data_IF_353788055379
#
_entry.id   IF_353788055379
#
_cell.length_a   1.000
_cell.length_b   1.000
_cell.length_c   1.000
_cell.angle_alpha   90.00
_cell.angle_beta   90.00
_cell.angle_gamma   90.00
#
_symmetry.space_group_name_H-M   'P 1'
#
loop_
_entity.id
_entity.type
_entity.pdbx_description
1 polymer ?
#
# COMPACT_ATOMS: atom_id res chain seq x y z
N UNK A 1 -42.35 -58.66 11.97
CA UNK A 1 -41.01 -58.83 13.04
C UNK A 1 -40.06 -58.47 13.13
N UNK A 2 -40.00 -57.30 14.50
CA UNK A 2 -39.19 -57.94 15.98
C UNK A 2 -37.93 -58.44 15.62
N UNK A 3 -36.92 -58.01 15.77
CA UNK A 3 -36.57 -57.18 17.23
C UNK A 3 -35.38 -56.64 17.59
N UNK A 4 -35.75 -55.25 18.07
CA UNK A 4 -34.34 -54.30 18.51
C UNK A 4 -33.17 -54.82 19.65
N UNK A 5 -32.16 -54.39 19.54
CA UNK A 5 -31.43 -54.22 20.33
C UNK A 5 -30.06 -52.71 20.22
N UNK A 6 -29.92 -51.96 20.72
CA UNK A 6 -28.74 -51.08 21.06
C UNK A 6 -27.98 -51.59 22.43
N UNK A 7 -26.49 -51.04 22.47
CA UNK A 7 -25.88 -50.70 23.71
C UNK A 7 -25.16 -49.46 23.26
N UNK A 8 -25.19 -48.48 24.11
CA UNK A 8 -24.33 -47.01 24.52
C UNK A 8 -23.20 -47.13 24.55
N UNK A 9 -22.05 -46.46 24.57
CA UNK A 9 -21.50 -45.63 25.28
C UNK A 9 -19.90 -46.39 25.69
N UNK A 10 -18.90 -45.70 25.46
CA UNK A 10 -18.27 -44.11 26.21
C UNK A 10 -17.41 -43.40 25.53
N UNK A 11 -17.28 -42.11 26.11
CA UNK A 11 -16.34 -41.17 25.50
C UNK A 11 -15.04 -41.05 26.54
N UNK A 12 -13.94 -40.52 26.24
CA UNK A 12 -13.00 -40.23 27.30
C UNK A 12 -12.19 -39.57 26.42
N UNK A 13 -12.42 -37.53 26.60
CA UNK A 13 -11.13 -36.68 26.31
C UNK A 13 -10.45 -36.62 27.46
N UNK A 14 -9.31 -36.20 26.78
CA UNK A 14 -8.06 -36.39 27.91
C UNK A 14 -7.49 -35.24 26.77
N UNK A 15 -6.97 -33.92 28.00
CA UNK A 15 -6.71 -32.51 27.48
C UNK A 15 -5.15 -32.38 28.45
N UNK A 16 -4.31 -32.07 27.63
CA UNK A 16 -2.74 -31.15 28.42
C UNK A 16 -2.06 -31.70 28.69
N UNK A 17 -0.96 -31.58 28.31
CA UNK A 17 0.32 -31.86 29.38
C UNK A 17 1.22 -31.02 28.23
N UNK A 18 2.09 -29.80 28.41
CA UNK A 18 3.28 -29.24 27.97
C UNK A 18 4.59 -29.27 28.69
N UNK A 19 5.95 -29.70 28.02
CA UNK A 19 7.09 -29.51 28.59
C UNK A 19 7.99 -29.47 27.63
N UNK A 20 8.58 -28.90 27.12
CA UNK A 20 10.20 -28.76 26.71
C UNK A 20 10.53 -29.80 25.50
N UNK A 21 10.46 -29.38 24.54
CA UNK A 21 11.45 -30.18 23.25
C UNK A 21 11.75 -29.15 22.02
N UNK A 22 13.21 -29.25 21.93
CA UNK A 22 14.07 -28.18 20.93
C UNK A 22 13.40 -28.85 19.48
N UNK A 23 12.48 -27.50 18.88
CA UNK A 23 11.88 -28.00 17.14
C UNK A 23 13.06 -28.66 16.40
N UNK A 24 12.88 -30.49 16.36
CA UNK A 24 14.01 -30.49 15.47
C UNK A 24 13.86 -30.20 13.86
N UNK A 25 14.72 -29.40 13.35
CA UNK A 25 14.76 -28.86 12.07
C UNK A 25 13.83 -30.21 10.96
N UNK A 26 12.66 -29.69 10.63
CA UNK A 26 12.38 -30.08 9.89
C UNK A 26 12.38 -29.70 8.23
N UNK A 27 13.25 -30.07 7.24
CA UNK A 27 13.69 -29.25 6.00
C UNK A 27 11.85 -28.47 5.28
N UNK A 28 12.12 -27.38 5.45
CA UNK A 28 11.58 -26.76 4.28
C UNK A 28 10.52 -27.70 2.91
N UNK A 29 8.96 -27.71 2.94
CA UNK A 29 8.88 -28.16 2.05
C UNK A 29 8.99 -27.50 0.84
N UNK A 30 9.73 -28.34 -0.22
CA UNK A 30 9.56 -27.64 -1.82
C UNK A 30 8.33 -27.94 -2.45
N UNK A 31 8.13 -26.60 -3.24
CA UNK A 31 7.13 -26.53 -3.57
C UNK A 31 5.47 -26.39 -2.96
N UNK A 32 5.43 -25.10 -2.43
CA UNK A 32 4.55 -24.73 -1.69
C UNK A 32 3.89 -23.96 -2.80
N UNK A 33 2.71 -24.16 -3.36
CA UNK A 33 1.82 -23.01 -3.99
C UNK A 33 1.51 -22.59 -2.92
N UNK A 34 1.72 -21.04 -2.57
CA UNK A 34 1.27 -20.21 -1.89
C UNK A 34 -0.56 -19.81 -2.39
N UNK A 35 -1.28 -20.74 -2.58
CA UNK A 35 -2.94 -19.97 -2.03
C UNK A 35 -2.77 -18.64 -1.52
N UNK A 36 -2.58 -18.44 -2.17
CA UNK A 36 -3.12 -17.01 -1.83
C UNK A 36 -4.76 -16.67 -1.57
N UNK A 37 -5.06 -17.07 -0.59
CA UNK A 37 -6.90 -16.91 -0.67
C UNK A 37 -6.66 -15.17 -0.40
N UNK A 38 -7.22 -14.91 -1.88
CA UNK A 38 -7.20 -13.38 -1.72
C UNK A 38 -8.68 -13.52 -0.88
N UNK A 39 -8.34 -12.68 0.25
CA UNK A 39 -9.58 -11.86 1.11
C UNK A 39 -10.89 -11.46 0.01
N UNK A 40 -11.83 -12.28 -0.15
CA UNK A 40 -12.41 -11.68 -1.02
C UNK A 40 -13.31 -10.64 -0.51
N UNK A 41 -13.13 -9.47 -1.24
CA UNK A 41 -13.91 -7.89 -0.23
C UNK A 41 -15.51 -8.30 -0.15
N UNK A 42 -15.70 -7.99 0.99
CA UNK A 42 -16.54 -8.00 1.34
C UNK A 42 -17.68 -7.18 0.90
N UNK A 43 -17.47 -5.56 0.42
CA UNK A 43 -18.10 -4.93 -0.10
C UNK A 43 -17.29 -4.38 -1.18
N UNK A 44 -17.57 -5.23 -2.28
CA UNK A 44 -16.94 -4.64 -4.08
C UNK A 44 -16.54 -3.21 -3.54
N UNK A 45 -16.11 -2.62 -4.73
CA UNK A 45 -16.29 -1.57 -5.36
C UNK A 45 -16.84 -1.15 -6.44
N UNK A 46 -17.62 -0.31 -6.49
CA UNK A 46 -18.42 -0.03 -7.15
C UNK A 46 -18.16 -0.56 -8.62
N UNK A 47 -19.23 -1.06 -9.68
CA UNK A 47 -19.08 -1.32 -10.98
C UNK A 47 -18.76 -0.18 -11.48
N UNK A 48 -17.61 -0.24 -12.64
CA UNK A 48 -17.48 1.02 -13.63
C UNK A 48 -18.47 0.78 -14.74
N UNK A 49 -18.64 2.16 -15.50
CA UNK A 49 -18.88 3.53 -14.93
C UNK A 49 -20.02 3.43 -13.65
N UNK A 50 -19.94 4.31 -12.96
CA UNK A 50 -20.40 4.80 -11.57
C UNK A 50 -20.75 5.73 -11.89
N UNK A 51 -20.29 6.80 -12.34
CA UNK A 51 -20.32 8.52 -12.24
C UNK A 51 -21.42 8.85 -12.45
N UNK A 52 -22.65 8.24 -13.97
CA UNK A 52 -23.81 8.72 -13.97
C UNK A 52 -24.95 7.97 -13.18
N UNK A 53 -24.82 7.28 -12.33
CA UNK A 53 -25.54 6.74 -11.49
C UNK A 53 -25.30 6.72 -10.31
N UNK A 54 -24.09 6.96 -9.57
CA UNK A 54 -23.56 6.94 -7.83
C UNK A 54 -24.50 8.46 -7.84
N UNK A 55 -25.16 8.02 -6.28
CA UNK A 55 -25.32 9.28 -5.95
C UNK A 55 -24.54 9.89 -5.16
N UNK A 56 -24.52 11.34 -5.64
CA UNK A 56 -23.47 12.28 -4.88
C UNK A 56 -24.09 13.07 -3.81
N UNK A 57 -24.05 12.50 -2.56
CA UNK A 57 -24.55 13.40 -1.23
C UNK A 57 -23.78 14.75 -1.01
N UNK A 58 -22.41 15.10 -1.49
CA UNK A 58 -22.14 16.20 -1.08
C UNK A 58 -20.30 16.42 -0.96
N UNK A 59 -19.90 17.24 -0.37
CA UNK A 59 -18.29 17.68 -0.21
C UNK A 59 -18.14 17.35 1.07
N UNK A 60 -16.72 16.62 0.97
CA UNK A 60 -16.04 16.06 2.40
C UNK A 60 -14.83 17.20 2.23
N UNK A 61 -14.55 17.99 3.01
CA UNK A 61 -13.15 18.80 3.74
C UNK A 61 -12.48 17.96 4.14
N UNK A 62 -11.34 18.27 4.08
CA UNK A 62 -10.01 18.29 4.97
C UNK A 62 -10.01 18.27 6.40
N UNK A 63 -10.53 17.21 6.98
CA UNK A 63 -10.36 18.10 8.60
C UNK A 63 -11.73 17.92 9.05
N UNK A 64 -12.74 17.84 8.30
CA UNK A 64 -13.84 17.35 8.92
C UNK A 64 -15.14 16.30 8.05
N UNK A 65 -15.86 16.09 8.74
CA UNK A 65 -16.54 14.98 8.58
C UNK A 65 -18.28 15.33 8.26
N UNK A 66 -18.67 14.04 7.24
CA UNK A 66 -20.17 13.87 7.08
C UNK A 66 -20.82 12.87 7.73
N UNK A 67 -22.30 13.09 7.48
CA UNK A 67 -23.19 12.18 7.55
C UNK A 67 -23.76 11.76 7.27
N UNK A 68 -24.25 10.28 6.69
CA UNK A 68 -24.97 9.51 5.86
C UNK A 68 -26.13 8.51 6.66
N UNK A 69 -27.11 7.80 6.00
CA UNK A 69 -27.66 6.97 6.02
C UNK A 69 -27.86 5.14 5.02
N UNK A 70 -27.54 4.17 5.43
CA UNK A 70 -27.34 3.81 4.48
C UNK A 70 -28.41 2.55 3.94
N UNK A 71 -29.68 3.36 4.37
CA UNK A 71 -31.11 2.80 4.22
C UNK A 71 -31.40 1.12 3.97
N UNK A 72 -32.19 0.68 3.41
CA UNK A 72 -32.03 -0.63 3.69
C UNK A 72 -31.76 -1.87 2.98
N UNK A 73 -31.25 -1.27 1.55
CA UNK A 73 -30.54 -2.23 0.65
C UNK A 73 -29.11 -1.94 0.56
N UNK A 74 -28.46 -2.84 -0.05
CA UNK A 74 -26.91 -2.68 -0.54
C UNK A 74 -26.94 -1.30 -1.69
N UNK A 75 -26.31 -0.56 -1.50
CA UNK A 75 -26.22 1.01 -2.10
C UNK A 75 -24.18 1.49 -1.98
N UNK A 76 -24.16 2.66 -2.47
CA UNK A 76 -23.23 3.58 -2.33
C UNK A 76 -23.57 4.72 -2.25
N UNK A 77 -22.82 5.88 -1.71
CA UNK A 77 -22.49 7.15 -1.75
C UNK A 77 -21.63 7.68 -2.20
N UNK A 78 -21.48 8.46 -2.70
CA UNK A 78 -20.20 9.36 -2.86
C UNK A 78 -19.92 10.78 -2.46
N UNK A 79 -18.67 11.32 -1.95
CA UNK A 79 -18.36 12.62 -1.62
C UNK A 79 -17.53 13.06 -2.44
N UNK A 80 -17.08 14.66 -2.89
CA UNK A 80 -16.46 14.77 -3.79
C UNK A 80 -15.43 15.97 -2.31
N UNK A 81 -14.19 15.62 -2.36
CA UNK A 81 -13.09 15.72 -2.05
C UNK A 81 -11.95 16.56 -3.30
N UNK A 82 -12.24 17.79 -2.94
CA UNK A 82 -10.77 18.75 -3.49
C UNK A 82 -9.79 18.99 -2.60
N UNK A 83 -8.92 18.78 -2.73
CA UNK A 83 -7.25 18.34 -2.71
C UNK A 83 -6.62 19.21 -3.55
N UNK A 84 -5.74 19.86 -2.72
CA UNK A 84 -4.52 20.65 -3.69
C UNK A 84 -2.98 19.07 -4.07
N UNK A 85 -2.30 19.65 -4.83
CA UNK A 85 -1.21 18.26 -5.13
C UNK A 85 -0.57 18.01 -3.38
N UNK A 86 -0.14 16.80 -3.43
CA UNK A 86 0.71 16.25 -2.82
C UNK A 86 0.28 16.03 -1.24
N UNK A 87 -1.38 16.56 -1.15
CA UNK A 87 -2.20 16.30 0.19
C UNK A 87 -2.46 15.03 0.61
N UNK A 88 -2.22 14.44 2.05
CA UNK A 88 -1.97 13.45 3.01
C UNK A 88 -3.14 13.18 3.56
N UNK A 89 -3.95 12.30 4.09
CA UNK A 89 -5.26 12.17 4.27
C UNK A 89 -5.48 10.65 4.61
N UNK A 90 -6.17 10.62 6.31
CA UNK A 90 -6.70 9.85 6.54
C UNK A 90 -8.17 9.75 6.45
N UNK A 91 -9.20 8.49 5.96
CA UNK A 91 -10.38 8.22 5.82
C UNK A 91 -10.75 7.24 6.76
N UNK A 92 -11.94 7.47 7.12
CA UNK A 92 -12.47 6.72 8.42
C UNK A 92 -13.97 6.46 8.20
N UNK A 93 -14.68 5.40 7.80
CA UNK A 93 -16.12 5.41 8.20
C UNK A 93 -16.62 4.54 9.77
N UNK A 94 -17.61 5.74 10.58
CA UNK A 94 -18.12 5.29 11.76
C UNK A 94 -18.77 4.64 11.59
N UNK A 95 -19.26 3.50 12.33
CA UNK A 95 -20.91 3.82 12.92
C UNK A 95 -21.66 4.17 13.92
N UNK A 96 -22.68 5.19 13.61
CA UNK A 96 -23.17 5.93 14.73
C UNK A 96 -24.60 4.99 15.27
N UNK A 97 -24.00 4.27 16.31
CA UNK A 97 -24.84 3.15 17.25
C UNK A 97 -24.40 1.59 17.36
N UNK A 98 -25.10 1.01 17.41
CA UNK A 98 -24.51 -0.29 17.21
C UNK A 98 -24.31 -0.85 16.14
N UNK A 99 -23.02 -0.97 15.82
CA UNK A 99 -22.41 -1.40 14.70
C UNK A 99 -22.60 -2.88 14.07
N UNK A 100 -23.31 -3.45 14.83
CA UNK A 100 -23.59 -5.53 14.67
C UNK A 100 -24.74 -5.23 13.18
N UNK A 101 -23.76 -5.61 11.81
CA UNK A 101 -24.80 -6.61 10.96
C UNK A 101 -24.53 -5.40 9.81
N UNK A 102 -23.59 -4.20 9.87
CA UNK A 102 -23.44 -3.55 8.50
C UNK A 102 -22.03 -4.02 8.71
N UNK A 103 -21.54 -3.98 7.12
CA UNK A 103 -20.17 -3.55 6.38
C UNK A 103 -19.84 -2.76 5.62
N UNK A 104 -19.21 -1.99 5.76
CA UNK A 104 -18.71 -0.86 4.69
C UNK A 104 -17.64 -1.26 4.00
N UNK A 105 -17.07 -0.66 2.75
CA UNK A 105 -16.03 -0.47 1.73
C UNK A 105 -16.64 1.14 1.38
N UNK A 106 -14.42 0.90 1.47
CA UNK A 106 -14.10 2.17 1.50
C UNK A 106 -13.62 2.91 0.04
N UNK A 107 -14.02 3.77 -0.82
CA UNK A 107 -13.15 4.02 -2.30
C UNK A 107 -12.22 4.64 -2.14
N UNK A 108 -11.84 5.22 -3.23
CA UNK A 108 -11.01 6.59 -3.49
C UNK A 108 -10.81 6.69 -4.77
N UNK A 109 -11.57 7.35 -5.54
CA UNK A 109 -11.12 7.74 -7.08
C UNK A 109 -10.89 9.04 -7.54
N UNK A 110 -10.06 9.25 -8.52
CA UNK A 110 -9.74 9.93 -9.21
C UNK A 110 -7.81 10.77 -9.52
N UNK A 111 -7.43 12.02 -9.59
CA UNK A 111 -8.59 13.00 -9.77
C UNK A 111 -9.73 13.39 -11.44
N UNK A 112 -10.69 13.85 -10.92
CA UNK A 112 -11.62 14.00 -12.18
C UNK A 112 -10.77 14.60 -13.08
N UNK A 113 -11.11 13.96 -14.23
CA UNK A 113 -10.65 14.26 -15.61
C UNK A 113 -11.86 14.58 -16.29
N UNK A 114 -11.74 14.85 -17.83
CA UNK A 114 -12.79 15.07 -18.83
C UNK A 114 -13.93 14.08 -18.76
N UNK A 115 -13.08 13.03 -18.52
CA UNK A 115 -13.72 11.76 -18.80
C UNK A 115 -14.05 11.11 -17.46
N UNK A 116 -14.23 11.40 -16.51
CA UNK A 116 -14.78 11.17 -14.87
C UNK A 116 -13.42 10.79 -13.79
N UNK A 117 -14.17 10.19 -13.39
CA UNK A 117 -12.60 9.85 -12.22
C UNK A 117 -12.32 8.25 -12.33
N UNK A 118 -12.56 8.17 -13.50
CA UNK A 118 -11.74 6.89 -14.20
C UNK A 118 -12.51 5.83 -13.49
N UNK A 119 -11.95 4.27 -13.80
CA UNK A 119 -12.11 2.97 -13.66
C UNK A 119 -11.86 2.47 -12.51
N UNK A 120 -10.95 2.49 -11.57
CA UNK A 120 -9.84 1.80 -10.64
C UNK A 120 -9.45 2.61 -9.75
N UNK A 121 -10.33 2.35 -8.39
CA UNK A 121 -9.88 3.11 -7.12
C UNK A 121 -8.32 2.99 -7.14
N UNK A 122 -8.30 4.09 -6.45
CA UNK A 122 -7.18 4.72 -6.31
C UNK A 122 -6.67 4.02 -4.79
N UNK A 123 -7.31 4.00 -4.16
CA UNK A 123 -7.23 3.51 -2.77
C UNK A 123 -8.68 3.05 -2.28
N UNK A 124 -8.61 1.67 -1.90
CA UNK A 124 -9.39 0.91 -1.75
C UNK A 124 -9.45 0.37 0.02
N UNK A 125 -10.35 0.04 0.78
CA UNK A 125 -10.59 -0.82 1.87
C UNK A 125 -11.61 -0.86 2.56
N UNK A 126 -12.23 -2.78 2.86
CA UNK A 126 -13.47 -2.92 3.01
C UNK A 126 -13.66 -4.06 3.78
N UNK A 127 -12.34 -3.59 5.10
CA UNK A 127 -11.51 -4.49 6.37
C UNK A 127 -12.34 -5.61 6.77
N UNK A 128 -12.00 -6.77 6.39
CA UNK A 128 -12.87 -7.60 6.06
C UNK A 128 -12.83 -8.80 7.63
N UNK A 129 -14.49 -8.10 7.89
CA UNK A 129 -14.91 -8.79 8.87
C UNK A 129 -16.34 -8.11 9.42
N UNK A 130 -17.10 -8.96 9.89
CA UNK A 130 -18.30 -8.69 10.72
C UNK A 130 -18.52 -7.58 11.64
N UNK A 131 -18.68 -6.25 10.97
CA UNK A 131 -19.22 -4.91 11.30
C UNK A 131 -17.60 -4.31 12.30
N UNK A 132 -16.97 -4.40 10.86
CA UNK A 132 -15.70 -3.64 11.16
C UNK A 132 -15.73 -2.33 10.34
N UNK A 133 -14.89 -1.34 10.46
CA UNK A 133 -14.76 -0.03 9.95
C UNK A 133 -13.78 0.22 9.18
N UNK A 134 -14.19 0.46 7.77
CA UNK A 134 -13.87 0.74 7.05
C UNK A 134 -12.72 1.89 6.95
N UNK A 135 -11.20 1.84 6.66
CA UNK A 135 -10.35 2.96 7.16
C UNK A 135 -9.29 2.95 5.90
N UNK A 136 -8.88 4.12 5.60
CA UNK A 136 -7.64 3.96 4.89
C UNK A 136 -6.51 5.21 5.56
N UNK A 137 -5.87 4.58 6.44
CA UNK A 137 -4.94 5.11 7.30
C UNK A 137 -3.97 6.75 6.27
N UNK A 138 -3.97 6.16 5.31
CA UNK A 138 -2.76 6.85 4.54
C UNK A 138 -3.72 7.23 2.70
N UNK A 139 -3.68 7.94 2.49
CA UNK A 139 -3.80 8.24 0.84
C UNK A 139 -3.25 9.58 0.85
N UNK A 140 -2.27 9.12 -0.25
CA UNK A 140 -1.48 10.59 -1.04
C UNK A 140 -1.92 11.19 -2.35
N UNK A 141 -2.59 11.99 -2.39
CA UNK A 141 -2.68 12.87 -3.56
C UNK A 141 -1.66 13.39 -3.95
N UNK A 142 -1.29 12.82 -5.41
CA UNK A 142 -0.74 13.39 -5.78
C UNK A 142 -0.50 15.09 -7.03
N UNK A 143 -1.74 14.80 -7.30
CA UNK A 143 -2.12 15.75 -8.09
C UNK A 143 -3.29 16.74 -7.28
N UNK A 144 -3.27 18.21 -7.72
CA UNK A 144 -4.19 18.34 -7.33
C UNK A 144 -5.93 18.47 -8.08
N UNK A 145 -7.00 18.39 -7.49
CA UNK A 145 -7.99 18.00 -7.96
C UNK A 145 -9.25 17.65 -7.17
N UNK A 146 -10.81 17.42 -7.64
CA UNK A 146 -11.65 16.79 -7.00
C UNK A 146 -11.73 15.33 -7.58
N UNK A 147 -11.50 14.82 -6.30
CA UNK A 147 -11.64 12.94 -5.98
C UNK A 147 -12.84 13.09 -5.30
N UNK A 148 -13.30 11.75 -5.71
CA UNK A 148 -14.81 11.12 -5.18
C UNK A 148 -14.15 10.09 -4.22
N UNK A 149 -14.64 10.58 -2.76
CA UNK A 149 -14.94 9.35 -1.78
C UNK A 149 -15.83 8.60 -1.64
N UNK A 150 -15.78 7.16 -1.99
CA UNK A 150 -17.06 6.59 -2.31
C UNK A 150 -17.16 5.83 -0.97
N UNK A 151 -18.63 5.61 -0.34
CA UNK A 151 -18.62 4.63 0.67
C UNK A 151 -19.49 3.12 0.43
N UNK A 152 -19.64 1.90 0.27
CA UNK A 152 -20.68 1.06 -0.29
C UNK A 152 -20.61 0.36 0.94
N UNK A 153 -21.81 0.07 0.82
CA UNK A 153 -22.23 -1.26 1.99
C UNK A 153 -23.60 -2.42 1.33
N UNK A 154 -22.82 -3.47 1.59
CA UNK A 154 -23.78 -5.13 1.82
C UNK A 154 -25.44 -4.67 2.05
N UNK A 155 -25.20 -4.48 2.90
CA UNK A 155 -26.85 -4.18 3.43
C UNK A 155 -26.78 -3.18 4.49
N UNK A 156 -27.91 -2.32 4.30
CA UNK A 156 -28.05 -0.94 5.28
C UNK A 156 -28.80 -0.86 6.95
N UNK A 157 -29.58 -1.66 6.81
CA UNK A 157 -30.25 -1.57 8.20
C UNK A 157 -30.97 -0.51 8.44
N UNK A 158 -30.80 0.81 7.98
CA UNK A 158 -31.08 1.89 8.43
C UNK A 158 -30.26 2.87 9.02
N UNK A 159 -28.60 2.26 9.16
CA UNK A 159 -27.85 2.71 9.91
C UNK A 159 -27.47 4.09 9.32
N UNK A 160 -26.89 4.87 10.49
CA UNK A 160 -26.20 5.90 10.41
C UNK A 160 -24.72 5.84 10.45
N UNK A 161 -23.98 5.85 9.45
CA UNK A 161 -22.58 6.23 9.30
C UNK A 161 -21.78 7.74 9.91
N UNK A 162 -20.48 7.96 9.72
CA UNK A 162 -20.20 8.92 9.53
C UNK A 162 -18.91 8.70 8.87
N UNK A 163 -18.67 9.44 7.91
CA UNK A 163 -17.08 9.28 6.37
C UNK A 163 -16.48 10.71 7.24
N UNK A 164 -15.29 10.32 7.65
CA UNK A 164 -14.21 11.08 8.01
C UNK A 164 -12.61 11.66 7.30
N UNK A 165 -12.30 12.96 6.81
CA UNK A 165 -11.34 13.29 6.40
C UNK A 165 -10.36 13.98 7.24
N UNK A 166 -9.27 12.91 7.60
CA UNK A 166 -8.36 13.70 8.55
C UNK A 166 -7.07 14.12 8.23
N UNK A 167 -6.52 15.38 8.50
CA UNK A 167 -5.31 15.63 7.67
C UNK A 167 -4.21 14.68 7.76
N UNK A 168 -2.99 14.08 7.38
CA UNK A 168 -2.36 13.28 8.30
C UNK A 168 -0.91 13.70 7.50
N UNK A 169 -0.57 15.01 6.64
CA UNK A 169 0.62 15.77 6.51
C UNK A 169 0.55 15.92 4.44
N UNK A 170 1.41 16.53 4.41
CA UNK A 170 1.32 17.01 3.11
C UNK A 170 0.59 18.70 2.86
N UNK A 171 0.37 19.16 2.22
CA UNK A 171 -0.54 20.38 1.94
C UNK A 171 -1.34 20.87 2.67
N UNK A 172 -2.41 19.25 2.91
CA UNK A 172 -3.69 19.78 4.02
C UNK A 172 -3.23 20.58 5.77
N UNK A 173 -1.93 20.41 6.22
CA UNK A 173 -1.23 20.99 7.40
C UNK A 173 -1.29 22.06 7.58
N UNK A 174 -1.98 23.20 8.31
CA UNK A 174 -1.24 24.73 8.49
C UNK A 174 -0.30 24.48 8.80
N UNK A 175 0.44 25.66 8.55
CA UNK A 175 1.55 26.30 8.89
C UNK A 175 2.44 25.34 9.50
N UNK A 176 2.65 24.15 9.13
CA UNK A 176 3.64 22.80 9.48
C UNK A 176 4.86 23.42 9.94
N UNK A 177 5.06 23.04 10.99
CA UNK A 177 6.74 22.75 11.77
C UNK A 177 7.75 23.05 10.87
N UNK A 178 8.77 22.95 11.18
CA UNK A 178 10.00 22.00 10.63
C UNK A 178 10.17 20.83 11.31
N UNK A 179 10.65 19.81 10.13
CA UNK A 179 11.25 18.81 11.19
C UNK A 179 12.23 18.55 12.18
N UNK A 180 12.00 17.80 13.58
CA UNK A 180 13.60 17.92 14.15
C UNK A 180 14.33 17.07 13.37
N UNK A 181 15.69 17.61 13.73
CA UNK A 181 16.74 16.92 13.01
C UNK A 181 16.79 14.83 12.75
N UNK A 182 16.18 14.43 13.38
CA UNK A 182 16.00 12.68 13.41
C UNK A 182 14.34 12.56 13.07
N UNK A 183 13.64 13.25 12.95
CA UNK A 183 12.33 12.69 12.49
C UNK A 183 12.53 11.26 11.47
N UNK A 184 11.59 10.57 11.94
CA UNK A 184 11.59 9.16 11.23
C UNK A 184 10.51 9.16 10.62
N UNK A 185 11.01 8.08 9.18
CA UNK A 185 9.83 8.20 8.35
C UNK A 185 9.22 6.56 8.67
N UNK A 186 8.22 6.76 8.41
CA UNK A 186 7.00 5.30 8.73
C UNK A 186 6.84 4.80 8.03
N UNK A 187 7.28 3.65 6.92
CA UNK A 187 6.49 3.67 5.73
C UNK A 187 5.32 2.58 5.76
N UNK A 188 3.95 2.83 4.72
CA UNK A 188 3.22 2.36 4.20
C UNK A 188 3.46 1.51 3.08
N UNK A 189 3.05 0.47 2.91
CA UNK A 189 3.45 -0.19 1.51
C UNK A 189 1.63 -0.03 0.59
N UNK A 190 2.46 0.16 -0.78
CA UNK A 190 0.92 0.27 -1.80
C UNK A 190 1.70 -0.61 -2.75
N UNK A 191 0.80 -0.68 -3.45
CA UNK A 191 0.52 -1.24 -4.65
C UNK A 191 1.05 -0.36 -5.69
N UNK A 192 2.09 -0.92 -7.27
CA UNK A 192 2.84 -0.72 -7.81
C UNK A 192 1.31 0.24 -8.77
N UNK A 193 2.23 1.47 -9.28
CA UNK A 193 1.64 2.24 -10.47
C UNK A 193 1.34 0.97 -11.71
N UNK A 194 0.04 1.14 -12.47
CA UNK A 194 -0.04 0.02 -13.75
C UNK A 194 1.05 0.34 -14.70
N UNK A 195 1.54 1.75 -14.74
CA UNK A 195 2.35 2.34 -15.61
C UNK A 195 3.19 1.89 -15.49
N UNK A 196 4.23 1.80 -14.29
CA UNK A 196 5.64 1.65 -13.79
C UNK A 196 5.65 -0.16 -13.74
N UNK A 197 4.85 -0.80 -13.28
CA UNK A 197 4.38 -2.36 -13.70
C UNK A 197 4.40 -2.54 -14.69
N UNK A 198 4.19 -2.38 -15.81
CA UNK A 198 4.51 -3.04 -16.86
C UNK A 198 5.47 -2.12 -17.53
N UNK A 199 6.22 -0.89 -17.34
CA UNK A 199 7.55 -0.67 -17.46
C UNK A 199 8.40 -1.68 -17.32
N UNK A 200 8.50 -2.16 -15.82
CA UNK A 200 9.23 -3.10 -14.61
C UNK A 200 8.86 -4.28 -15.35
N UNK A 201 8.10 -4.85 -15.80
CA UNK A 201 7.27 -6.47 -16.49
C UNK A 201 8.28 -6.51 -17.99
N UNK A 202 8.12 -5.33 -18.88
CA UNK A 202 8.49 -5.73 -20.19
C UNK A 202 10.32 -5.12 -20.00
N UNK A 203 10.71 -5.01 -18.86
CA UNK A 203 12.28 -4.53 -18.85
C UNK A 203 12.60 -5.59 -18.17
N UNK A 204 12.08 -6.67 -16.99
CA UNK A 204 12.15 -8.10 -16.68
C UNK A 204 12.09 -9.15 -17.63
N UNK A 205 11.55 -8.71 -18.90
CA UNK A 205 11.61 -10.06 -20.08
C UNK A 205 12.92 -9.86 -20.41
N UNK A 206 13.08 -8.92 -21.06
CA UNK A 206 14.28 -8.57 -21.50
C UNK A 206 15.66 -10.06 -21.83
N UNK A 207 16.24 -9.93 -20.55
CA UNK A 207 17.01 -11.30 -19.72
C UNK A 207 16.82 -11.90 -19.02
N UNK A 208 16.56 -13.06 -18.57
CA UNK A 208 16.97 -13.95 -17.60
C UNK A 208 17.88 -13.55 -16.28
N UNK A 209 19.30 -13.34 -16.68
CA UNK A 209 20.32 -13.03 -16.02
C UNK A 209 20.55 -11.50 -15.57
N UNK A 210 19.22 -11.11 -15.73
CA UNK A 210 19.27 -9.29 -15.21
C UNK A 210 18.05 -9.23 -15.12
N UNK A 211 17.32 -9.25 -13.69
CA UNK A 211 16.06 -8.73 -13.25
C UNK A 211 15.87 -7.65 -12.18
N UNK A 212 14.82 -6.92 -12.07
CA UNK A 212 14.59 -6.14 -11.07
C UNK A 212 13.01 -6.20 -10.12
N UNK A 213 13.39 -5.67 -9.21
CA UNK A 213 12.46 -5.26 -9.01
C UNK A 213 11.94 -3.96 -8.18
N UNK A 214 10.21 -3.37 -8.00
CA UNK A 214 10.49 -2.33 -7.53
C UNK A 214 9.05 -2.18 -6.45
N UNK A 215 9.53 -1.61 -5.45
CA UNK A 215 8.39 -1.37 -4.39
C UNK A 215 8.19 -0.22 -4.20
N UNK A 216 6.79 0.32 -3.96
CA UNK A 216 6.56 1.79 -3.42
C UNK A 216 5.92 1.93 -2.00
N UNK A 217 6.50 2.37 -1.52
CA UNK A 217 5.82 3.05 -0.05
C UNK A 217 5.63 5.07 -0.14
N UNK A 218 4.95 5.24 0.59
CA UNK A 218 4.17 6.45 1.16
C UNK A 218 4.58 6.58 2.49
N UNK A 219 4.33 7.73 2.67
CA UNK A 219 5.18 7.61 4.17
C UNK A 219 4.23 9.51 4.43
N UNK A 220 3.62 9.44 5.62
CA UNK A 220 2.76 10.70 6.12
C UNK A 220 3.63 11.27 6.99
N UNK A 221 3.71 12.90 6.34
CA UNK A 221 4.63 13.84 6.51
C UNK A 221 3.97 15.10 6.88
N UNK A 222 3.98 15.62 8.57
CA UNK A 222 3.34 16.75 8.87
C UNK A 222 4.42 18.00 8.73
N UNK A 223 5.15 18.01 8.74
CA UNK A 223 6.34 19.20 8.42
C UNK A 223 6.75 19.76 7.23
N UNK A 224 6.71 21.16 7.30
CA UNK A 224 7.38 22.08 6.54
C UNK A 224 8.30 21.86 5.57
N UNK A 225 9.72 21.03 6.35
CA UNK A 225 10.99 20.88 5.81
C UNK A 225 10.68 19.22 5.31
N UNK A 226 11.53 19.06 4.02
CA UNK A 226 11.47 17.43 3.88
C UNK A 226 11.98 16.36 4.36
N UNK A 227 11.70 15.19 4.24
CA UNK A 227 11.93 13.64 4.88
C UNK A 227 13.58 14.08 4.10
N UNK A 228 14.17 13.29 5.21
CA UNK A 228 16.16 13.02 5.25
C UNK A 228 16.19 11.89 3.91
N UNK A 229 16.80 11.38 3.07
CA UNK A 229 17.02 10.34 2.27
C UNK A 229 17.84 9.41 3.12
N UNK A 230 18.73 10.00 4.31
CA UNK A 230 18.83 8.90 5.35
C UNK A 230 17.87 8.30 6.18
N UNK A 231 16.84 8.78 6.77
CA UNK A 231 15.50 8.59 7.46
C UNK A 231 14.79 7.44 6.37
N UNK A 232 14.69 8.14 5.46
CA UNK A 232 14.26 6.45 4.49
C UNK A 232 14.73 5.78 4.43
N UNK A 233 16.49 6.01 4.11
CA UNK A 233 16.94 4.42 3.74
C UNK A 233 16.94 3.61 5.74
N UNK A 234 17.32 4.43 6.68
CA UNK A 234 16.83 3.32 7.77
C UNK A 234 15.71 2.71 7.94
N UNK A 235 14.32 3.44 7.44
CA UNK A 235 12.96 3.15 7.50
C UNK A 235 12.83 2.07 6.56
N UNK A 236 13.63 1.73 5.50
CA UNK A 236 13.75 1.24 4.61
C UNK A 236 14.64 -0.48 5.43
N UNK A 237 15.88 0.15 5.39
CA UNK A 237 16.27 -1.58 5.79
C UNK A 237 16.06 -1.98 7.29
N UNK A 238 15.18 -1.00 8.11
CA UNK A 238 15.01 -1.42 9.16
C UNK A 238 13.74 -2.82 9.37
N UNK A 239 13.23 -3.26 7.70
CA UNK A 239 12.73 -4.27 7.34
C UNK A 239 13.02 -5.54 7.50
N UNK A 240 12.98 -6.51 7.60
CA UNK A 240 13.29 -7.97 7.59
C UNK A 240 13.77 -8.47 6.07
N UNK A 241 13.40 -8.17 5.14
CA UNK A 241 13.58 -7.93 3.65
C UNK A 241 14.46 -7.59 2.79
N UNK A 242 15.26 -6.45 3.57
CA UNK A 242 16.41 -6.00 3.16
C UNK A 242 17.55 -5.57 3.88
N UNK A 243 17.15 -6.77 5.59
CA UNK A 243 18.47 -6.97 6.17
C UNK A 243 20.01 -7.60 5.70
N UNK A 244 19.93 -7.64 4.18
CA UNK A 244 21.26 -8.49 3.60
C UNK A 244 22.08 -7.01 3.14
N UNK A 245 21.65 -6.01 3.08
CA UNK A 245 21.85 -4.51 3.05
C UNK A 245 22.62 -3.88 4.04
N UNK A 246 22.05 -4.29 5.27
CA UNK A 246 23.03 -3.24 6.06
C UNK A 246 24.27 -3.31 6.32
N UNK A 247 25.11 -4.13 6.01
CA UNK A 247 26.45 -4.19 6.01
C UNK A 247 27.49 -3.84 4.92
N UNK A 248 26.41 -3.23 4.15
CA UNK A 248 27.29 -2.11 3.19
C UNK A 248 28.38 -1.35 3.62
N UNK A 249 29.59 -1.64 3.35
CA UNK A 249 30.89 -0.72 4.10
C UNK A 249 30.93 0.43 3.32
N UNK A 250 30.16 0.82 2.18
CA UNK A 250 30.10 1.96 1.45
C UNK A 250 28.89 2.48 0.48
N UNK A 251 27.81 2.40 1.26
CA UNK A 251 26.93 3.05 0.72
C UNK A 251 26.87 4.19 -0.16
N UNK A 252 26.20 4.14 -2.00
CA UNK A 252 26.64 5.33 -2.03
C UNK A 252 25.59 6.56 -2.14
N UNK A 253 25.36 7.45 -2.46
CA UNK A 253 24.29 8.71 -2.11
C UNK A 253 24.62 9.74 -3.96
N UNK A 254 23.55 9.52 -4.41
CA UNK A 254 23.15 9.98 -5.70
C UNK A 254 22.30 11.09 -6.40
N UNK A 255 22.48 11.76 -6.55
CA UNK A 255 21.02 13.12 -7.50
C UNK A 255 20.66 11.94 -8.19
N UNK A 256 19.20 12.25 -8.14
CA UNK A 256 17.96 11.52 -9.24
C UNK A 256 19.16 11.34 -10.75
N UNK A 257 19.27 12.67 -11.40
CA UNK A 257 20.22 12.26 -12.47
C UNK A 257 21.48 11.43 -12.92
N UNK A 258 22.04 11.33 -11.91
CA UNK A 258 23.02 10.72 -11.37
C UNK A 258 23.07 9.52 -11.82
N UNK A 259 21.80 8.70 -10.84
CA UNK A 259 21.27 7.88 -10.82
C UNK A 259 21.04 6.72 -12.48
N UNK A 260 20.60 7.47 -12.99
CA UNK A 260 20.40 6.96 -14.58
C UNK A 260 21.20 6.16 -15.27
N UNK A 261 22.84 6.72 -15.35
CA UNK A 261 23.85 6.18 -15.42
C UNK A 261 24.16 4.62 -14.78
N UNK A 262 23.21 4.22 -13.44
CA UNK A 262 23.82 3.16 -13.14
C UNK A 262 22.98 1.87 -12.75
N UNK A 263 21.73 2.34 -13.27
CA UNK A 263 20.35 1.21 -13.88
C UNK A 263 20.67 0.71 -14.74
N UNK A 264 20.59 -0.79 -14.79
CA UNK A 264 20.93 -1.20 -16.44
C UNK A 264 19.84 -0.84 -17.24
N UNK A 265 20.36 -0.60 -18.90
CA UNK A 265 20.28 0.13 -20.02
C UNK A 265 18.30 -0.67 -20.26
N UNK A 266 18.24 -2.09 -20.14
CA UNK A 266 16.06 -2.01 -19.98
C UNK A 266 15.74 -1.81 -18.84
N UNK A 267 15.76 -1.14 -17.54
CA UNK A 267 14.98 -0.49 -16.59
C UNK A 267 15.41 1.11 -16.28
N UNK A 268 16.06 1.71 -17.74
CA UNK A 268 16.53 2.83 -18.02
C UNK A 268 15.19 4.03 -18.02
N UNK A 269 14.04 3.32 -18.76
CA UNK A 269 13.05 3.92 -19.05
C UNK A 269 12.02 4.05 -17.42
N UNK A 270 12.57 3.45 -16.10
CA UNK A 270 11.58 3.73 -15.33
C UNK A 270 11.92 4.62 -14.57
N UNK A 271 13.51 5.37 -14.76
CA UNK A 271 13.89 6.66 -14.21
C UNK A 271 12.97 7.85 -14.72
N UNK A 272 12.49 8.10 -15.39
CA UNK A 272 11.65 8.91 -15.75
C UNK A 272 9.87 9.09 -15.62
N UNK A 273 9.76 7.98 -16.15
CA UNK A 273 8.11 7.05 -15.64
C UNK A 273 7.83 7.41 -13.98
N UNK A 274 9.30 6.82 -13.19
CA UNK A 274 8.68 6.95 -11.46
C UNK A 274 8.18 9.25 -11.12
N UNK A 275 9.08 9.75 -12.13
CA UNK A 275 8.77 11.37 -11.59
C UNK A 275 7.71 11.75 -12.46
N UNK A 276 7.25 11.08 -13.59
CA UNK A 276 6.08 11.61 -14.25
C UNK A 276 4.72 11.01 -13.24
N UNK A 277 5.29 9.77 -12.74
CA UNK A 277 3.60 9.22 -11.80
C UNK A 277 3.46 9.50 -10.94
N UNK A 278 4.64 10.54 -9.74
CA UNK A 278 4.38 10.68 -8.39
C UNK A 278 4.65 12.74 -8.80
N UNK A 279 4.80 13.16 -10.22
CA UNK A 279 4.70 14.62 -9.77
C UNK A 279 5.77 15.19 -9.37
N UNK A 280 6.86 14.74 -9.38
CA UNK A 280 8.17 14.96 -8.34
C UNK A 280 9.18 15.79 -9.36
N UNK A 281 9.65 16.52 -8.78
CA UNK A 281 11.16 17.08 -9.48
C UNK A 281 12.43 16.33 -9.13
N UNK A 282 12.75 15.91 -10.43
CA UNK A 282 14.21 15.28 -10.46
C UNK A 282 14.93 16.28 -9.60
N UNK A 283 15.23 17.45 -9.43
CA UNK A 283 16.38 18.13 -9.01
C UNK A 283 16.11 18.11 -7.24
N UNK A 284 14.85 17.60 -6.68
CA UNK A 284 14.50 17.25 -5.08
C UNK A 284 14.89 15.63 -5.10
N UNK A 285 14.23 15.00 -5.59
CA UNK A 285 14.72 13.58 -6.33
C UNK A 285 15.94 12.90 -5.36
N UNK A 286 16.39 12.04 -4.64
CA UNK A 286 17.48 11.92 -4.07
C UNK A 286 17.65 10.12 -3.79
N UNK A 287 18.92 9.74 -3.99
CA UNK A 287 19.05 7.80 -4.15
C UNK A 287 20.04 7.74 -3.14
N UNK A 288 20.09 6.70 -2.39
CA UNK A 288 20.76 5.57 -1.47
C UNK A 288 20.87 4.58 -2.07
N UNK A 289 22.26 3.82 -2.48
CA UNK A 289 22.48 2.57 -3.24
C UNK A 289 23.25 2.09 -2.55
N UNK A 290 22.66 0.78 -1.80
CA UNK A 290 23.80 -0.35 -1.12
C UNK A 290 23.97 -1.62 -1.75
N UNK A 291 25.18 -2.00 -1.95
CA UNK A 291 25.71 -3.52 -3.24
C UNK A 291 25.81 -4.30 -1.60
N UNK A 292 25.55 -5.37 -2.43
CA UNK A 292 25.86 -6.33 -1.94
C UNK A 292 26.47 -7.58 -3.09
N UNK A 293 27.29 -8.90 -2.86
CA UNK A 293 27.00 -9.81 -3.37
C UNK A 293 27.36 -11.10 -2.62
N UNK A 294 26.70 -11.88 -3.69
CA UNK A 294 27.08 -13.34 -2.76
C UNK A 294 26.78 -14.58 -3.41
N UNK A 295 27.82 -15.80 -3.38
CA UNK A 295 28.12 -16.68 -4.46
C UNK A 295 26.76 -17.62 -3.65
N UNK A 296 26.43 -18.12 -5.15
CA UNK A 296 25.18 -19.03 -5.32
C UNK A 296 25.65 -20.24 -5.24
N UNK A 297 27.20 -20.65 -5.54
CA UNK A 297 27.08 -21.98 -6.25
C UNK A 297 28.80 -21.72 -6.33
N UNK A 298 29.43 -23.04 -6.69
CA UNK A 298 31.04 -22.68 -7.11
C UNK A 298 31.65 -21.89 -8.41
N UNK A 299 30.53 -21.75 -9.17
CA UNK A 299 30.43 -20.64 -10.11
C UNK A 299 29.59 -19.91 -10.31
N UNK A 300 28.54 -19.54 -9.56
CA UNK A 300 27.18 -18.67 -9.34
C UNK A 300 27.47 -17.54 -8.92
N UNK A 301 28.21 -16.67 -9.13
CA UNK A 301 27.86 -15.04 -8.23
C UNK A 301 26.53 -14.31 -8.80
N UNK A 302 26.06 -13.83 -7.41
CA UNK A 302 25.00 -12.88 -7.50
C UNK A 302 25.48 -11.37 -7.15
N UNK A 303 25.00 -10.40 -7.98
CA UNK A 303 25.14 -9.04 -7.72
C UNK A 303 23.60 -8.70 -7.54
N UNK A 304 23.62 -7.61 -6.38
CA UNK A 304 22.55 -6.40 -6.14
C UNK A 304 23.03 -5.56 -5.74
N UNK A 305 22.26 -4.65 -6.40
CA UNK A 305 22.36 -2.98 -5.42
C UNK A 305 20.62 -2.90 -5.52
N UNK A 306 20.49 -2.05 -3.92
CA UNK A 306 19.69 -2.20 -3.48
C UNK A 306 19.36 -0.05 -4.05
N UNK A 307 18.75 0.31 -4.25
CA UNK A 307 18.32 1.63 -4.50
C UNK A 307 16.89 2.30 -4.10
N UNK A 308 16.87 3.24 -2.92
CA UNK A 308 16.07 3.63 -1.96
C UNK A 308 16.52 4.95 -2.97
N UNK A 309 15.16 5.16 -3.21
CA UNK A 309 14.68 6.67 -4.13
C UNK A 309 13.73 7.36 -3.05
N UNK A 310 14.31 8.64 -2.61
CA UNK A 310 13.25 9.86 -1.96
C UNK A 310 13.09 10.39 -3.08
N UNK A 311 11.59 10.46 -3.09
CA UNK A 311 10.71 11.30 -3.66
C UNK A 311 9.86 12.40 -2.91
N UNK A 312 10.75 13.46 -2.19
CA UNK A 312 10.19 14.21 -1.25
C UNK A 312 9.18 14.97 -1.02
N UNK A 313 8.82 15.93 -2.17
CA UNK A 313 7.91 16.50 -2.58
C UNK A 313 6.62 16.05 -1.96
N UNK A 314 6.96 14.67 -3.12
CA UNK A 314 5.39 13.62 -3.72
C UNK A 314 5.05 12.73 -2.01
N UNK A 315 6.58 12.43 -1.32
CA UNK A 315 6.06 11.72 0.29
C UNK A 315 5.98 10.76 -0.22
N UNK A 316 6.88 9.91 -1.22
CA UNK A 316 7.12 8.62 -1.73
C UNK A 316 8.72 8.20 -1.41
N UNK A 317 8.61 7.02 -1.21
CA UNK A 317 10.16 5.69 -0.92
C UNK A 317 9.60 4.69 -2.05
N UNK A 318 10.42 4.89 -3.29
CA UNK A 318 10.83 3.67 -3.69
C UNK A 318 12.19 3.42 -3.58
N UNK A 319 11.59 1.76 -3.44
CA UNK A 319 13.11 0.56 -3.48
C UNK A 319 12.92 0.01 -4.67
N UNK A 320 14.31 0.18 -5.62
CA UNK A 320 14.38 -0.33 -6.89
C UNK A 320 15.54 -1.35 -6.38
N UNK A 321 15.54 -2.53 -6.62
CA UNK A 321 16.39 -3.17 -6.82
C UNK A 321 17.31 -3.95 -7.65
N UNK A 322 18.08 -4.27 -8.37
CA UNK A 322 18.44 -4.60 -9.43
C UNK A 322 19.14 -5.73 -9.04
N UNK A 323 19.06 -7.00 -9.59
CA UNK A 323 19.70 -8.30 -9.60
C UNK A 323 20.63 -8.79 -11.18
N UNK A 324 21.61 -8.97 -10.63
CA UNK A 324 22.48 -9.52 -11.63
C UNK A 324 23.32 -10.70 -11.68
N UNK A 325 22.73 -11.85 -11.86
CA UNK A 325 23.83 -13.56 -12.05
C UNK A 325 25.28 -13.57 -13.16
N UNK A 326 25.84 -14.60 -12.57
CA UNK A 326 26.54 -15.54 -14.07
C UNK A 326 25.68 -16.74 -14.28
N UNK A 327 25.99 -16.44 -15.81
CA UNK A 327 25.15 -17.71 -16.25
C UNK A 327 26.27 -19.03 -16.62
#
# INVERSE_FOLDING_TARGET
>A
MAVRSAVLGMSAVGLMGACGGQPEQTPAPEGGDTVTTATQSLVPAPPAPFDSYLYIAGNLSVGSAVTGNTGTSANYEGYKLTVPAHTQVALEVTHLGTGMGVDTGLYVYGPKTQYGYGYWPLYGDDDSGYGELSKLPLATFNQAGEYLVVVGWSNGLAKNYRLQASCVGGACVANPSPAPANAPVTLAAFPLDGTLNAVLGGANAYREDMYSFLDRYDFAWPYSTHASLDAAAAAVLARSEYKGYRNDPSPGTYTYAAFLSRMYLQFQPLHQAILDTYGESAANAQVKSYFREFSTGPNGDNWRTLNIILLPESRHVLVYEQTAHEI
#
